data_IF_019027536662
#
_entry.id   IF_019027536662
#
_cell.length_a   1.000
_cell.length_b   1.000
_cell.length_c   1.000
_cell.angle_alpha   90.00
_cell.angle_beta   90.00
_cell.angle_gamma   90.00
#
_symmetry.space_group_name_H-M   'P 1'
#
loop_
_entity.id
_entity.type
_entity.pdbx_description
1 polymer ?
#
# COMPACT_ATOMS: atom_id res chain seq x y z
N UNK A 1 4.04 53.10 20.28
CA UNK A 1 3.44 52.33 20.30
C UNK A 1 3.34 51.04 19.57
N UNK A 2 3.85 50.18 20.59
CA UNK A 2 3.73 48.76 19.65
C UNK A 2 3.25 47.94 20.06
N UNK A 3 2.33 47.05 19.61
CA UNK A 3 1.17 46.12 19.64
C UNK A 3 1.57 44.35 20.02
N UNK A 4 1.64 44.14 21.17
CA UNK A 4 2.14 42.97 21.20
C UNK A 4 1.22 42.06 20.97
N UNK A 5 1.17 41.16 20.19
CA UNK A 5 0.07 40.34 19.36
C UNK A 5 0.89 38.81 20.02
N UNK A 6 0.26 38.66 21.50
CA UNK A 6 0.38 37.24 21.78
C UNK A 6 -0.42 36.30 20.98
N UNK A 7 0.46 35.64 19.95
CA UNK A 7 -0.49 34.21 19.45
C UNK A 7 -0.20 33.32 20.50
N UNK A 8 -1.23 33.20 20.74
CA UNK A 8 -1.64 31.70 21.68
C UNK A 8 -1.80 30.54 20.69
N UNK A 9 -0.28 29.74 21.10
CA UNK A 9 -0.29 28.88 20.35
C UNK A 9 -1.48 27.35 20.97
N UNK A 10 -2.46 27.16 20.11
CA UNK A 10 -2.94 26.04 21.13
C UNK A 10 -2.54 24.62 20.71
N UNK A 11 -1.57 24.32 21.61
CA UNK A 11 -1.43 23.09 21.84
C UNK A 11 -2.54 22.07 22.61
N UNK A 12 -3.16 21.87 21.38
CA UNK A 12 -3.97 20.41 21.55
C UNK A 12 -3.01 19.12 21.86
N UNK A 13 -2.85 18.75 22.68
CA UNK A 13 -2.46 17.63 23.45
C UNK A 13 -3.31 16.32 23.25
N UNK A 14 -3.40 15.81 21.62
CA UNK A 14 -4.08 14.48 21.27
C UNK A 14 -3.47 13.50 22.36
N UNK A 15 -3.97 13.22 23.17
CA UNK A 15 -3.53 11.78 23.84
C UNK A 15 -4.77 10.87 23.17
N UNK A 16 -4.53 10.26 21.65
CA UNK A 16 -3.76 8.76 22.54
C UNK A 16 -4.77 7.90 23.10
N UNK A 17 -5.73 7.43 22.16
CA UNK A 17 -6.36 6.31 22.22
C UNK A 17 -6.28 5.47 20.96
N UNK A 18 -6.03 4.08 21.26
CA UNK A 18 -6.80 3.27 19.91
C UNK A 18 -7.87 3.07 19.56
N UNK A 19 -8.99 3.79 20.39
CA UNK A 19 -10.11 4.03 19.95
C UNK A 19 -10.14 4.53 18.04
N UNK A 20 -9.17 5.61 18.23
CA UNK A 20 -9.93 6.59 17.40
C UNK A 20 -8.98 6.40 15.75
N UNK A 21 -8.35 5.05 16.00
CA UNK A 21 -7.76 4.59 14.61
C UNK A 21 -8.50 3.34 14.27
N UNK A 22 -9.49 2.75 15.15
CA UNK A 22 -10.36 1.94 14.88
C UNK A 22 -11.35 2.38 14.30
N UNK A 23 -11.93 3.51 14.52
CA UNK A 23 -12.61 4.40 14.01
C UNK A 23 -12.29 5.01 12.74
N UNK A 24 -11.26 5.38 12.57
CA UNK A 24 -10.31 5.82 11.13
C UNK A 24 -10.67 4.51 10.40
N UNK A 25 -10.30 3.27 10.10
CA UNK A 25 -9.90 2.25 10.06
C UNK A 25 -11.84 1.31 9.19
N UNK A 26 -12.87 1.54 10.43
CA UNK A 26 -14.37 1.35 9.93
C UNK A 26 -14.79 2.71 9.35
N UNK A 27 -14.02 3.96 9.05
CA UNK A 27 -14.43 4.61 8.21
C UNK A 27 -14.18 4.38 6.95
N UNK A 28 -13.28 3.28 6.68
CA UNK A 28 -12.98 2.93 5.14
C UNK A 28 -14.10 2.00 4.57
N UNK A 29 -15.10 2.04 5.26
CA UNK A 29 -16.11 1.53 4.66
C UNK A 29 -16.64 2.04 3.85
N UNK A 30 -16.86 1.62 2.84
CA UNK A 30 -18.06 1.94 1.63
C UNK A 30 -19.01 1.88 1.63
N UNK A 31 -20.44 2.22 2.06
CA UNK A 31 -21.72 1.61 1.48
C UNK A 31 -22.06 1.71 0.71
N UNK A 32 -21.59 2.38 -0.68
CA UNK A 32 -22.50 1.79 -1.70
C UNK A 32 -22.10 0.24 -2.04
N UNK A 33 -22.97 -0.45 -2.82
CA UNK A 33 -22.62 -1.71 -3.54
C UNK A 33 -21.20 -1.62 -4.27
N UNK A 34 -20.83 -2.53 -4.08
CA UNK A 34 -19.03 -2.25 -5.33
C UNK A 34 -19.77 -2.86 -6.35
N UNK A 35 -19.39 -2.05 -7.48
CA UNK A 35 -19.27 -1.99 -9.14
C UNK A 35 -19.63 -3.54 -9.47
N UNK A 36 -19.99 -3.63 -10.12
CA UNK A 36 -20.07 -5.22 -11.18
C UNK A 36 -18.20 -5.19 -11.90
N UNK A 37 -17.39 -5.68 -11.60
CA UNK A 37 -16.42 -5.84 -12.69
C UNK A 37 -16.53 -7.15 -13.89
N UNK A 38 -16.76 -6.36 -15.02
CA UNK A 38 -16.70 -7.30 -16.09
C UNK A 38 -15.45 -7.47 -16.93
N UNK A 39 -14.69 -8.94 -16.48
CA UNK A 39 -13.26 -9.31 -17.02
C UNK A 39 -13.19 -10.10 -18.67
N UNK A 40 -14.76 -9.76 -19.39
CA UNK A 40 -14.60 -9.95 -20.32
C UNK A 40 -14.02 -9.39 -21.51
N UNK A 41 -12.81 -9.20 -21.28
CA UNK A 41 -11.98 -8.06 -22.30
C UNK A 41 -10.63 -7.79 -22.14
N UNK A 42 -9.50 -7.06 -22.89
CA UNK A 42 -8.70 -7.23 -22.56
C UNK A 42 -8.47 -5.93 -21.62
N UNK A 43 -9.21 -5.01 -21.52
CA UNK A 43 -9.54 -3.67 -20.29
C UNK A 43 -10.09 -3.93 -19.74
N UNK A 44 -11.30 -4.95 -19.27
CA UNK A 44 -11.92 -5.15 -18.30
C UNK A 44 -13.40 -4.19 -18.05
N UNK A 45 -14.34 -4.01 -17.93
CA UNK A 45 -15.31 -2.67 -17.73
C UNK A 45 -15.70 -2.76 -16.21
N UNK A 46 -16.57 -1.49 -15.58
CA UNK A 46 -16.23 -1.24 -14.62
C UNK A 46 -18.02 -0.72 -14.66
N UNK A 47 -18.92 -1.17 -14.25
CA UNK A 47 -20.20 -0.87 -14.13
C UNK A 47 -20.44 -0.65 -12.68
N UNK A 48 -20.47 1.00 -12.52
CA UNK A 48 -21.43 1.19 -11.21
C UNK A 48 -23.03 1.63 -11.42
N UNK A 49 -23.84 1.31 -10.38
CA UNK A 49 -24.65 1.57 -10.06
C UNK A 49 -25.24 3.40 -10.58
N UNK A 50 -26.65 2.97 -10.83
CA UNK A 50 -26.62 4.94 -11.76
C UNK A 50 -26.80 5.58 -10.29
N UNK A 51 -27.37 5.08 -9.24
CA UNK A 51 -27.20 5.53 -8.10
C UNK A 51 -26.08 5.81 -7.42
N UNK A 52 -24.96 5.61 -7.92
CA UNK A 52 -23.72 4.91 -6.93
C UNK A 52 -22.96 6.54 -6.30
N UNK A 53 -23.22 6.73 -4.96
CA UNK A 53 -22.57 7.81 -4.14
C UNK A 53 -21.50 8.29 -4.33
N UNK A 54 -20.99 9.47 -5.23
CA UNK A 54 -19.53 9.41 -5.55
C UNK A 54 -19.44 10.16 -4.28
N UNK A 55 -19.72 10.83 -3.54
CA UNK A 55 -19.64 11.91 -1.84
C UNK A 55 -18.82 10.71 -1.01
N UNK A 56 -20.02 9.91 -1.27
CA UNK A 56 -19.45 8.59 0.06
C UNK A 56 -17.49 8.20 -0.78
N UNK A 57 -17.85 8.07 -1.95
CA UNK A 57 -16.39 7.72 -2.52
C UNK A 57 -15.19 8.61 -2.03
N UNK A 58 -15.69 10.06 -2.07
CA UNK A 58 -14.47 10.64 -1.64
C UNK A 58 -14.62 10.49 -0.07
N UNK A 59 -15.74 10.81 0.56
CA UNK A 59 -15.12 10.68 2.16
C UNK A 59 -14.38 9.12 2.43
N UNK A 60 -14.71 8.03 1.54
CA UNK A 60 -13.91 6.71 1.77
C UNK A 60 -12.28 7.17 1.73
N UNK A 61 -12.38 8.26 0.42
CA UNK A 61 -10.96 8.39 -0.59
C UNK A 61 -10.26 9.21 1.17
N UNK A 62 -10.61 10.33 1.87
CA UNK A 62 -9.94 11.28 2.76
C UNK A 62 -9.85 10.32 3.68
N UNK A 63 -10.41 9.35 4.40
CA UNK A 63 -10.62 8.25 5.42
C UNK A 63 -9.42 7.83 5.02
N UNK A 64 -9.23 7.04 3.85
CA UNK A 64 -7.85 6.27 3.46
C UNK A 64 -6.74 7.27 3.84
N UNK A 65 -6.95 8.23 3.11
CA UNK A 65 -5.55 9.50 3.17
C UNK A 65 -5.66 9.83 4.59
N UNK A 66 -6.26 9.74 5.91
CA UNK A 66 -5.94 10.01 6.89
C UNK A 66 -5.59 8.95 7.64
N UNK A 67 -5.83 7.77 7.44
CA UNK A 67 -4.89 6.22 7.71
C UNK A 67 -3.61 6.22 7.51
N UNK A 68 -3.72 6.47 5.97
CA UNK A 68 -1.92 6.50 5.03
C UNK A 68 -1.24 7.52 5.95
N UNK A 69 -1.84 8.91 6.74
CA UNK A 69 -1.24 9.67 7.70
C UNK A 69 -1.01 9.94 8.80
N UNK A 70 -1.70 8.89 9.08
CA UNK A 70 -1.41 8.08 11.17
C UNK A 70 0.06 7.65 11.54
N UNK A 71 0.24 8.03 12.42
CA UNK A 71 1.62 7.21 12.75
C UNK A 71 1.36 6.95 14.39
N UNK A 72 2.33 5.83 14.62
CA UNK A 72 2.43 5.41 16.19
C UNK A 72 2.41 3.69 15.90
N UNK A 73 3.03 3.08 16.83
CA UNK A 73 3.06 1.50 17.40
C UNK A 73 1.71 1.02 17.00
N UNK A 74 0.66 1.90 17.44
CA UNK A 74 -0.71 1.69 17.69
C UNK A 74 -1.36 0.95 16.54
N UNK A 75 -1.03 2.15 15.20
CA UNK A 75 -1.67 2.03 14.03
C UNK A 75 -1.22 0.19 13.20
N UNK A 76 0.11 0.09 13.99
CA UNK A 76 1.02 -1.33 13.00
C UNK A 76 -0.08 -2.10 13.88
N UNK A 77 -0.19 -2.35 15.25
CA UNK A 77 -1.36 -3.56 15.79
C UNK A 77 -3.11 -3.51 14.94
N UNK A 78 -3.15 -2.32 15.27
CA UNK A 78 -4.79 -2.06 14.24
C UNK A 78 -5.03 -2.80 13.43
N UNK A 79 -3.69 -2.44 12.18
CA UNK A 79 -3.94 -2.51 10.74
C UNK A 79 -3.97 -4.39 10.81
N UNK A 80 -2.44 -5.03 11.86
CA UNK A 80 -3.01 -6.68 11.85
C UNK A 80 -4.43 -7.02 12.26
N UNK A 81 -5.05 -6.44 13.17
CA UNK A 81 -6.44 -6.93 13.37
C UNK A 81 -7.82 -6.78 12.48
N UNK A 82 -7.12 -5.68 11.06
CA UNK A 82 -8.06 -5.44 10.38
C UNK A 82 -7.96 -6.04 8.77
N UNK A 83 -6.82 -6.74 9.21
CA UNK A 83 -6.18 -7.17 7.57
C UNK A 83 -7.00 -8.25 6.66
N UNK A 84 -8.08 -9.25 7.53
CA UNK A 84 -9.08 -9.92 7.42
C UNK A 84 -10.12 -9.47 6.85
N UNK A 85 -10.18 -8.31 7.02
CA UNK A 85 -11.89 -7.33 6.77
C UNK A 85 -12.17 -7.02 5.05
N UNK A 86 -13.39 -7.91 4.79
CA UNK A 86 -13.96 -7.86 3.72
C UNK A 86 -15.00 -7.39 3.26
N UNK A 87 -15.08 -5.88 4.37
CA UNK A 87 -16.12 -4.74 3.96
C UNK A 87 -15.60 -4.35 2.37
N UNK A 88 -16.14 -3.71 1.63
CA UNK A 88 -16.05 -3.18 0.42
C UNK A 88 -15.54 -1.29 1.41
N UNK A 89 -14.54 -1.30 0.62
CA UNK A 89 -13.71 0.19 0.44
C UNK A 89 -13.55 1.17 -0.81
N UNK A 90 -12.84 0.62 -1.45
CA UNK A 90 -12.81 1.62 -3.17
C UNK A 90 -12.91 0.60 -4.52
N UNK A 91 -13.09 1.00 -5.02
CA UNK A 91 -12.52 0.39 -6.56
C UNK A 91 -11.83 1.29 -7.19
N UNK A 92 -10.40 0.88 -7.71
CA UNK A 92 -9.38 1.03 -8.27
C UNK A 92 -8.89 0.38 -9.67
N UNK A 93 -8.06 1.23 -10.79
CA UNK A 93 -7.50 0.49 -11.67
C UNK A 93 -6.02 0.29 -11.07
N UNK A 94 -5.01 -0.59 -10.95
CA UNK A 94 -3.55 -0.60 -10.77
C UNK A 94 -3.08 -1.80 -11.14
N UNK A 95 -2.01 -1.39 -12.67
CA UNK A 95 -1.65 -2.11 -13.51
C UNK A 95 -2.39 -2.63 -14.75
N UNK A 96 -3.29 -2.05 -14.81
CA UNK A 96 -4.62 -2.65 -15.93
C UNK A 96 -5.12 -3.56 -15.30
N UNK A 97 -5.18 -3.99 -14.24
CA UNK A 97 -6.14 -4.73 -13.44
C UNK A 97 -7.16 -3.84 -11.99
N UNK A 98 -8.40 -4.03 -11.91
CA UNK A 98 -9.64 -3.07 -11.48
C UNK A 98 -9.85 -4.19 -10.39
N UNK A 99 -9.34 -3.31 -9.48
CA UNK A 99 -9.83 -4.28 -8.11
C UNK A 99 -11.00 -3.59 -7.15
N UNK A 100 -12.28 -4.62 -6.83
CA UNK A 100 -13.32 -4.13 -5.87
C UNK A 100 -12.36 -4.43 -4.48
N UNK A 101 -11.62 -3.44 -3.70
CA UNK A 101 -10.56 -3.35 -2.62
C UNK A 101 -11.37 -3.01 -1.52
N UNK A 102 -11.20 -4.34 -0.62
CA UNK A 102 -11.56 -4.53 0.84
C UNK A 102 -10.77 -3.58 1.68
N UNK A 103 -11.24 -3.12 3.07
CA UNK A 103 -10.43 -2.53 4.00
C UNK A 103 -9.32 -3.19 4.48
N UNK A 104 -9.48 -4.80 4.71
CA UNK A 104 -8.28 -5.60 4.89
C UNK A 104 -7.46 -5.31 3.78
N UNK A 105 -7.62 -5.18 2.44
CA UNK A 105 -6.39 -5.08 1.85
C UNK A 105 -5.71 -3.78 1.92
N UNK A 106 -6.45 -2.85 2.19
CA UNK A 106 -5.66 -1.48 2.24
C UNK A 106 -4.88 -1.43 3.76
N UNK A 107 -5.35 -2.09 4.60
CA UNK A 107 -4.61 -2.28 6.04
C UNK A 107 -3.39 -3.31 5.36
N UNK A 108 -3.57 -4.04 4.99
CA UNK A 108 -2.05 -4.90 4.64
C UNK A 108 -1.21 -4.09 4.16
N UNK A 109 -1.57 -3.25 2.80
CA UNK A 109 -0.44 -2.50 1.73
C UNK A 109 0.06 -1.74 2.63
N UNK A 110 -1.01 -0.76 3.73
CA UNK A 110 -0.24 0.02 4.48
C UNK A 110 0.79 -0.08 5.79
N UNK A 111 0.45 -1.60 6.08
CA UNK A 111 1.33 -2.42 7.37
C UNK A 111 2.62 -2.71 6.19
N UNK A 112 2.30 -3.27 5.19
CA UNK A 112 3.82 -4.12 4.35
C UNK A 112 4.32 -2.74 3.87
N UNK A 113 3.73 -1.20 3.37
CA UNK A 113 4.87 0.00 2.89
C UNK A 113 5.47 0.34 4.36
N UNK A 114 4.79 0.07 5.23
CA UNK A 114 6.23 0.62 6.61
C UNK A 114 6.96 -0.65 6.94
N UNK A 115 6.70 -1.85 6.76
CA UNK A 115 7.33 -2.74 7.80
C UNK A 115 8.80 -2.75 6.81
N UNK A 116 8.95 -2.56 4.92
CA UNK A 116 9.42 -3.00 4.25
C UNK A 116 10.43 -0.96 3.83
N UNK A 117 10.05 -0.34 4.61
CA UNK A 117 10.25 1.31 4.26
C UNK A 117 12.15 1.37 4.57
N UNK A 118 12.14 1.06 5.79
CA UNK A 118 13.78 0.97 6.33
C UNK A 118 15.02 0.66 5.14
N UNK A 119 14.34 -0.80 4.38
CA UNK A 119 15.29 -0.65 3.71
C UNK A 119 15.00 -0.62 2.32
N UNK A 120 13.60 -0.47 1.25
CA UNK A 120 13.08 -0.18 0.36
C UNK A 120 13.60 1.30 -0.48
N UNK A 121 13.54 2.05 0.50
CA UNK A 121 13.99 3.66 0.46
C UNK A 121 15.13 3.97 -0.04
N UNK A 122 16.47 3.04 0.45
CA UNK A 122 17.60 3.22 -0.11
C UNK A 122 17.96 2.41 -1.11
N UNK A 123 17.27 1.45 -2.00
CA UNK A 123 17.28 0.83 -3.29
C UNK A 123 16.52 1.62 -4.00
N UNK A 124 17.56 1.55 -5.43
CA UNK A 124 17.60 2.57 -6.48
C UNK A 124 15.93 2.05 -7.38
N UNK A 125 15.27 3.42 -7.72
CA UNK A 125 13.97 3.00 -8.26
C UNK A 125 14.68 2.70 -10.41
N UNK A 126 15.95 2.39 -10.08
CA UNK A 126 16.32 2.48 -11.60
C UNK A 126 16.81 1.14 -11.90
N UNK A 127 16.04 0.18 -11.37
CA UNK A 127 15.81 -1.22 -12.07
C UNK A 127 15.38 -1.50 -13.67
N UNK A 128 15.49 -1.06 -14.25
CA UNK A 128 15.36 -0.70 -15.66
C UNK A 128 14.71 -2.24 -16.08
N UNK A 129 13.55 -2.23 -16.47
CA UNK A 129 12.69 -3.47 -17.15
C UNK A 129 12.08 -3.90 -15.91
N UNK A 130 12.24 -3.51 -14.95
CA UNK A 130 11.42 -4.22 -13.72
C UNK A 130 9.87 -3.65 -13.88
N UNK A 131 9.36 -4.62 -13.96
CA UNK A 131 7.31 -4.38 -13.62
C UNK A 131 7.13 -3.94 -12.77
N UNK A 132 5.99 -3.45 -12.14
CA UNK A 132 5.55 -3.38 -10.78
C UNK A 132 5.36 -5.06 -10.14
N UNK A 133 4.99 -5.75 -10.89
CA UNK A 133 5.32 -7.41 -10.32
C UNK A 133 6.59 -7.33 -10.49
N UNK A 134 7.66 -7.22 -10.79
CA UNK A 134 9.00 -7.85 -10.69
C UNK A 134 9.47 -6.71 -9.60
N UNK A 135 9.28 -5.45 -9.59
CA UNK A 135 9.46 -4.83 -8.31
C UNK A 135 9.17 -6.22 -6.93
N UNK A 136 7.89 -6.48 -6.69
CA UNK A 136 7.29 -7.37 -5.93
C UNK A 136 8.77 -8.24 -5.83
N UNK A 137 8.72 -9.29 -7.04
CA UNK A 137 9.29 -10.23 -6.57
C UNK A 137 10.80 -9.69 -6.54
N UNK A 138 11.34 -8.77 -6.70
CA UNK A 138 12.89 -8.42 -6.09
C UNK A 138 12.63 -7.69 -4.46
N UNK A 139 12.05 -6.80 -4.31
CA UNK A 139 12.10 -6.32 -3.35
C UNK A 139 11.05 -6.49 -2.21
N UNK A 140 9.97 -7.67 -1.69
CA UNK A 140 9.30 -8.04 -1.06
C UNK A 140 10.09 -9.06 -0.67
N UNK A 141 10.34 -9.23 0.90
CA UNK A 141 10.68 -10.18 1.49
C UNK A 141 9.39 -11.35 1.56
N UNK A 142 8.35 -10.90 1.10
CA UNK A 142 6.97 -11.94 0.97
C UNK A 142 7.06 -13.38 -0.18
N UNK A 143 8.27 -12.90 -0.84
CA UNK A 143 7.88 -14.31 -1.80
C UNK A 143 8.90 -15.51 -1.00
N UNK A 144 10.30 -15.28 0.13
CA UNK A 144 11.16 -15.86 0.44
C UNK A 144 10.15 -16.34 2.17
N UNK A 145 9.79 -15.04 2.51
CA UNK A 145 8.67 -15.33 3.96
C UNK A 145 7.42 -16.65 3.56
N UNK A 146 6.86 -16.33 1.68
CA UNK A 146 6.20 -17.47 1.73
C UNK A 146 6.58 -18.50 2.00
N UNK A 147 7.85 -19.16 1.74
CA UNK A 147 7.84 -20.31 1.56
C UNK A 147 7.89 -21.55 2.88
N UNK A 148 7.74 -20.64 4.24
CA UNK A 148 7.58 -21.70 5.09
C UNK A 148 5.94 -21.29 6.32
N UNK A 149 5.23 -20.51 5.23
CA UNK A 149 3.92 -19.76 5.52
C UNK A 149 3.13 -18.98 4.34
N UNK A 150 2.33 -19.41 4.05
CA UNK A 150 0.99 -18.56 3.29
C UNK A 150 1.89 -16.87 4.31
N UNK A 151 1.94 -16.13 3.45
CA UNK A 151 3.19 -14.67 3.52
C UNK A 151 2.08 -13.65 5.01
N UNK A 152 0.05 -14.24 4.75
CA UNK A 152 -0.64 -13.88 5.96
C UNK A 152 -0.40 -14.24 7.16
N UNK A 153 -0.18 -15.86 6.93
CA UNK A 153 0.21 -16.78 8.08
C UNK A 153 1.59 -16.17 8.86
N UNK A 154 2.62 -15.32 8.42
CA UNK A 154 3.54 -14.79 8.92
C UNK A 154 2.85 -13.74 9.74
N UNK A 155 2.14 -12.63 8.95
CA UNK A 155 1.26 -11.75 9.54
C UNK A 155 1.27 -11.78 10.94
N UNK A 156 -0.06 -12.59 10.80
CA UNK A 156 -0.33 -13.55 11.67
C UNK A 156 0.11 -13.93 13.01
N UNK A 157 0.96 -14.85 12.79
CA UNK A 157 1.85 -15.16 13.87
C UNK A 157 2.68 -14.16 14.60
N UNK A 158 2.89 -12.69 13.87
CA UNK A 158 3.38 -11.65 14.29
C UNK A 158 2.86 -10.81 15.20
N UNK A 159 1.10 -11.17 15.72
CA UNK A 159 0.34 -10.28 16.63
C UNK A 159 0.96 -9.94 17.73
N UNK A 160 1.31 -8.98 18.07
CA UNK A 160 1.93 -8.53 19.66
C UNK A 160 3.32 -8.22 19.37
N UNK A 161 4.39 -8.35 18.06
CA UNK A 161 5.66 -8.23 17.88
C UNK A 161 5.22 -6.48 17.35
N UNK A 162 6.10 -5.45 17.73
CA UNK A 162 6.24 -3.79 17.40
C UNK A 162 6.79 -4.01 16.17
N UNK A 163 6.49 -3.25 15.33
CA UNK A 163 6.84 -2.52 13.83
C UNK A 163 8.55 -2.51 13.86
N UNK A 164 8.75 -1.95 14.94
CA UNK A 164 10.46 -1.94 14.97
C UNK A 164 11.08 -3.03 15.14
N UNK A 165 10.57 -3.69 15.41
CA UNK A 165 11.03 -5.49 16.27
C UNK A 165 10.90 -6.42 14.12
N UNK A 166 9.87 -5.83 14.16
CA UNK A 166 9.81 -6.60 12.59
C UNK A 166 10.23 -5.62 11.20
N UNK A 167 10.88 -4.16 11.23
CA UNK A 167 11.51 -3.43 10.58
C UNK A 167 13.30 -4.32 10.45
N UNK A 168 13.36 -4.68 12.12
CA UNK A 168 14.84 -5.18 12.40
C UNK A 168 15.05 -6.54 11.43
N UNK A 169 14.29 -7.34 11.55
CA UNK A 169 14.21 -8.21 10.61
C UNK A 169 13.93 -8.83 9.36
N UNK A 170 13.41 -7.48 8.94
CA UNK A 170 13.25 -7.12 7.14
C UNK A 170 14.83 -6.76 6.88
N UNK A 171 15.30 -5.71 7.57
CA UNK A 171 16.75 -5.36 6.86
C UNK A 171 17.36 -6.55 7.19
N UNK A 172 17.47 -7.43 8.19
CA UNK A 172 18.32 -8.57 8.11
C UNK A 172 18.12 -9.53 6.48
N UNK A 173 16.89 -9.82 6.61
CA UNK A 173 16.58 -10.55 5.35
C UNK A 173 17.15 -9.64 4.21
N UNK A 174 16.98 -8.87 4.18
CA UNK A 174 17.39 -7.67 2.95
C UNK A 174 18.70 -7.73 2.88
N UNK A 175 19.80 -7.85 3.52
CA UNK A 175 21.13 -7.81 3.66
C UNK A 175 21.70 -9.35 3.30
N UNK A 176 20.90 -10.06 4.29
CA UNK A 176 20.96 -11.45 3.60
C UNK A 176 20.73 -12.37 2.68
N UNK A 177 19.45 -12.05 1.88
CA UNK A 177 18.44 -12.70 0.96
C UNK A 177 18.05 -11.79 0.33
N UNK A 178 17.84 -10.49 -0.02
CA UNK A 178 17.06 -9.61 -1.13
C UNK A 178 17.38 -10.11 -2.33
N UNK A 179 17.11 -10.39 -3.45
CA UNK A 179 17.33 -10.05 -5.06
C UNK A 179 17.65 -9.32 -5.57
N UNK A 180 17.30 -7.70 -4.56
CA UNK A 180 17.98 -6.72 -5.23
C UNK A 180 19.48 -6.80 -4.79
N UNK A 181 20.04 -7.02 -3.54
CA UNK A 181 21.37 -7.11 -3.26
C UNK A 181 21.70 -7.83 -3.98
N UNK A 182 21.49 -8.88 -4.08
CA UNK A 182 21.99 -10.40 -4.49
C UNK A 182 21.89 -10.89 -5.93
N UNK A 183 21.63 -12.10 -6.35
CA UNK A 183 21.70 -12.38 -7.38
C UNK A 183 19.87 -12.55 -7.75
N UNK A 184 19.52 -11.93 -8.97
CA UNK A 184 17.81 -11.69 -9.71
C UNK A 184 17.48 -13.33 -9.65
N UNK A 185 16.57 -13.71 -9.63
CA UNK A 185 15.80 -15.39 -9.88
C UNK A 185 16.14 -15.41 -12.12
N UNK A 186 16.42 -16.10 -12.41
CA UNK A 186 16.26 -16.38 -13.73
C UNK A 186 15.32 -15.69 -15.10
N UNK A 187 14.09 -15.99 -14.25
CA UNK A 187 13.25 -15.42 -14.74
C UNK A 187 12.64 -14.18 -14.98
N UNK A 188 13.58 -13.36 -13.68
CA UNK A 188 13.85 -11.99 -14.48
C UNK A 188 15.00 -11.17 -15.24
N UNK A 189 15.34 -12.14 -15.84
CA UNK A 189 16.48 -11.53 -17.23
C UNK A 189 15.58 -10.06 -18.21
N UNK A 190 14.68 -9.52 -18.15
CA UNK A 190 14.28 -8.23 -18.35
C UNK A 190 15.02 -6.98 -17.74
N UNK A 191 15.59 -7.12 -16.28
CA UNK A 191 15.71 -6.50 -15.20
C UNK A 191 17.49 -5.75 -14.64
N UNK A 192 17.40 -5.30 -15.08
CA UNK A 192 18.79 -4.51 -15.51
C UNK A 192 19.65 -4.54 -13.34
N UNK A 193 20.08 -5.65 -13.23
CA UNK A 193 20.98 -6.01 -11.60
C UNK A 193 21.34 -4.24 -11.61
N UNK A 194 21.31 -3.93 -9.95
CA UNK A 194 22.39 -3.01 -9.45
C UNK A 194 23.58 -3.41 -9.66
N UNK A 195 24.88 -2.76 -9.82
CA UNK A 195 25.82 -2.29 -9.67
C UNK A 195 26.46 -2.84 -8.86
N UNK A 196 27.79 -3.31 -8.46
CA UNK A 196 28.39 -3.82 -6.94
C UNK A 196 28.45 -2.32 -6.23
N UNK A 197 28.54 -1.45 -6.72
CA UNK A 197 28.72 0.21 -6.14
C UNK A 197 27.52 0.47 -5.53
N UNK A 198 26.42 0.19 -6.11
CA UNK A 198 24.90 0.60 -5.84
C UNK A 198 24.43 -0.46 -4.73
N UNK A 199 24.75 -1.72 -4.83
CA UNK A 199 24.64 -2.72 -4.02
C UNK A 199 25.27 -2.52 -2.37
N UNK A 200 26.31 -2.25 -2.58
CA UNK A 200 27.39 -1.71 -1.47
C UNK A 200 26.79 -0.95 -0.83
N UNK A 201 26.50 0.34 -1.43
CA UNK A 201 26.05 1.76 -0.70
C UNK A 201 24.91 1.40 -0.13
N UNK A 202 23.53 0.29 -1.10
CA UNK A 202 22.42 0.31 -0.43
C UNK A 202 22.62 -0.80 1.14
N UNK A 203 23.18 -1.50 0.98
CA UNK A 203 23.77 -2.54 1.33
C UNK A 203 24.31 -1.45 3.16
N UNK A 204 25.37 -0.63 2.93
CA UNK A 204 25.77 0.02 3.62
C UNK A 204 24.69 1.37 4.77
N UNK A 205 23.80 1.74 4.18
CA UNK A 205 22.61 2.60 4.40
C UNK A 205 21.80 1.67 5.12
N UNK A 206 21.67 0.16 4.76
CA UNK A 206 20.29 -0.42 5.27
C UNK A 206 20.69 -1.07 6.61
N UNK A 207 22.23 -1.52 6.21
CA UNK A 207 22.84 -1.53 8.08
C UNK A 207 22.61 -0.46 8.69
N UNK A 208 23.04 0.98 8.93
CA UNK A 208 23.00 1.80 8.95
C UNK A 208 21.43 2.45 9.83
N UNK A 209 20.34 1.83 8.73
CA UNK A 209 19.09 2.03 9.77
C UNK A 209 18.52 0.86 10.78
N UNK A 210 19.14 -0.26 10.09
CA UNK A 210 18.99 -1.62 11.25
C UNK A 210 19.75 -1.41 12.52
N UNK A 211 21.07 -0.46 12.34
CA UNK A 211 21.69 -0.47 13.78
C UNK A 211 20.53 1.04 14.78
N UNK A 212 20.10 1.69 13.74
CA UNK A 212 19.00 2.79 14.86
C UNK A 212 18.27 2.23 15.11
N UNK A 213 17.24 1.32 14.36
CA UNK A 213 16.28 0.27 14.73
C UNK A 213 16.46 -0.29 15.88
N UNK A 214 18.03 -0.60 16.30
CA UNK A 214 18.41 -1.95 17.35
C UNK A 214 18.60 -0.62 18.51
N UNK A 215 19.30 0.09 18.40
CA UNK A 215 19.58 1.14 19.47
C UNK A 215 18.57 2.52 19.72
N UNK A 216 17.46 2.34 19.32
CA UNK A 216 16.50 3.35 19.31
C UNK A 216 14.93 2.58 19.96
N UNK A 217 13.72 3.55 20.04
CA UNK A 217 12.71 2.40 20.49
C UNK A 217 11.52 2.86 19.39
N UNK A 218 12.22 3.49 18.91
CA UNK A 218 11.17 4.03 17.78
C UNK A 218 11.24 3.32 16.74
N UNK A 219 10.28 2.69 15.60
CA UNK A 219 10.32 2.24 14.19
C UNK A 219 10.26 3.42 13.15
N UNK A 220 10.99 3.60 12.04
CA UNK A 220 11.20 4.21 11.09
C UNK A 220 9.96 4.27 9.86
N UNK A 221 9.04 5.08 10.08
CA UNK A 221 8.08 5.24 9.35
C UNK A 221 8.15 6.08 8.34
N UNK A 222 7.24 6.07 7.05
CA UNK A 222 7.44 6.20 4.99
C UNK A 222 7.15 7.83 5.28
N UNK A 223 7.77 8.49 4.55
CA UNK A 223 7.32 9.51 4.59
C UNK A 223 6.38 9.84 3.04
N UNK A 224 5.35 9.99 3.68
CA UNK A 224 4.07 10.06 3.62
C UNK A 224 3.46 10.46 1.95
N UNK A 225 4.80 10.62 0.97
CA UNK A 225 4.46 10.90 -0.22
C UNK A 225 4.50 9.74 -1.46
N UNK A 226 4.96 8.37 -0.56
CA UNK A 226 5.40 6.89 -1.42
C UNK A 226 4.03 6.72 -1.61
N UNK A 227 2.49 6.58 -0.61
CA UNK A 227 1.23 6.02 -1.19
C UNK A 227 0.31 7.01 -1.40
N UNK A 228 1.06 7.78 -2.77
CA UNK A 228 -0.14 8.78 -3.47
C UNK A 228 -1.44 7.44 -4.20
N UNK A 229 -2.01 7.38 -3.10
CA UNK A 229 -3.49 6.72 -3.93
C UNK A 229 -3.28 7.73 -5.23
N UNK A 230 -2.68 8.47 -5.86
CA UNK A 230 -2.72 8.84 -7.44
C UNK A 230 -2.16 7.68 -8.11
N UNK A 231 -1.34 6.87 -7.88
CA UNK A 231 -0.77 5.75 -8.55
C UNK A 231 -1.86 4.42 -8.79
N UNK A 232 -2.76 4.33 -7.96
CA UNK A 232 -4.02 3.83 -8.08
C UNK A 232 -5.24 4.53 -8.61
N UNK A 233 -5.39 4.75 -10.41
CA UNK A 233 -6.16 5.20 -10.66
C UNK A 233 -7.79 5.32 -10.27
N UNK A 234 -8.31 6.12 -8.94
CA UNK A 234 -9.58 5.81 -9.00
C UNK A 234 -10.71 6.08 -9.63
N UNK A 235 -11.78 5.36 -9.94
CA UNK A 235 -12.87 5.53 -10.57
C UNK A 235 -13.56 7.07 -10.28
N UNK A 236 -13.47 7.99 -11.48
CA UNK A 236 -14.12 9.22 -11.16
C UNK A 236 -15.58 8.79 -12.14
N UNK A 237 -16.74 10.18 -11.76
CA UNK A 237 -17.53 10.15 -12.34
C UNK A 237 -17.64 9.94 -13.98
N UNK A 238 -16.98 10.26 -14.32
CA UNK A 238 -16.68 10.77 -16.16
C UNK A 238 -15.59 9.23 -16.12
N UNK A 239 -14.83 8.84 -15.64
CA UNK A 239 -14.13 7.49 -16.16
C UNK A 239 -15.15 6.33 -15.92
N UNK A 240 -16.02 6.22 -14.88
CA UNK A 240 -16.80 5.11 -14.76
C UNK A 240 -18.13 5.69 -15.82
N UNK A 241 -18.40 6.63 -16.46
CA UNK A 241 -18.84 6.72 -17.28
C UNK A 241 -18.55 6.24 -19.14
N UNK A 242 -17.24 6.60 -19.19
CA UNK A 242 -16.52 5.86 -19.94
C UNK A 242 -16.40 4.50 -20.12
N UNK A 243 -16.11 3.97 -19.10
CA UNK A 243 -16.06 2.69 -18.76
C UNK A 243 -17.60 1.99 -19.21
N UNK A 244 -18.48 2.74 -18.97
CA UNK A 244 -20.26 2.10 -19.15
C UNK A 244 -20.54 2.07 -20.53
N UNK A 245 -19.34 3.22 -21.47
CA UNK A 245 -19.68 3.60 -22.94
C UNK A 245 -19.03 2.57 -23.56
N UNK A 246 -17.73 2.11 -22.72
CA UNK A 246 -16.32 1.27 -23.88
C UNK A 246 -17.80 -0.07 -23.73
N UNK A 247 -18.00 -0.74 -22.26
CA UNK A 247 -18.90 -2.14 -22.41
C UNK A 247 -20.12 -2.21 -23.13
N UNK A 248 -21.09 -0.72 -23.50
CA UNK A 248 -22.09 -0.99 -24.20
C UNK A 248 -21.57 -1.27 -25.69
N UNK A 249 -21.10 -0.05 -25.89
CA UNK A 249 -20.40 -0.12 -27.76
C UNK A 249 -19.55 -1.81 -27.94
N UNK A 250 -19.16 -2.48 -27.00
CA UNK A 250 -18.46 -3.95 -27.59
C UNK A 250 -19.60 -4.68 -27.40
N UNK A 251 -20.80 -4.71 -26.39
CA UNK A 251 -22.21 -5.29 -26.18
C UNK A 251 -22.35 -5.66 -27.56
N UNK A 252 -23.14 -4.14 -28.00
CA UNK A 252 -23.35 -3.66 -29.30
C UNK A 252 -22.52 -4.44 -30.48
N UNK A 253 -21.53 -4.33 -30.70
CA UNK A 253 -20.40 -5.46 -31.80
C UNK A 253 -20.53 -6.77 -31.98
N UNK A 254 -21.25 -7.44 -30.11
CA UNK A 254 -20.93 -8.99 -30.01
C UNK A 254 -22.45 -9.81 -30.78
N UNK A 255 -23.16 -8.39 -30.81
CA UNK A 255 -24.77 -8.99 -30.74
C UNK A 255 -24.79 -9.12 -32.38
N UNK A 256 -24.35 -8.07 -33.11
CA UNK A 256 -24.61 -8.18 -34.55
C UNK A 256 -23.46 -9.02 -35.52
N UNK A 257 -23.06 -10.14 -34.45
CA UNK A 257 -21.95 -11.77 -35.08
C UNK A 257 -22.56 -12.87 -34.82
N UNK A 258 -24.08 -12.61 -34.22
CA UNK A 258 -24.97 -13.83 -34.56
C UNK A 258 -26.05 -13.78 -35.60
#
# INVERSE_FOLDING_TARGET
>A
MIALMALTLCNSSFADDGSNLDALIDALENHNPPPKIDDRGAEGAVLFDENYNWDEQDRVKDALSTLIAAEGNELWARLIEHMDDKRYSLTYEFDGHIVNATIGQFCREIAMRDIIFPYRRHLPYSMKGASPRHYREIFNPLNDLREGLEAWAWYRSRKGDSLRKLQIEVCSWALDKSPALHELPAHLHRVVPLSEDEKAEAAAKIRDDRQKLINGTEPIVSDRGLFHADGKTLFTPIRAERSKNKFLQKAEKLGEQK
#
